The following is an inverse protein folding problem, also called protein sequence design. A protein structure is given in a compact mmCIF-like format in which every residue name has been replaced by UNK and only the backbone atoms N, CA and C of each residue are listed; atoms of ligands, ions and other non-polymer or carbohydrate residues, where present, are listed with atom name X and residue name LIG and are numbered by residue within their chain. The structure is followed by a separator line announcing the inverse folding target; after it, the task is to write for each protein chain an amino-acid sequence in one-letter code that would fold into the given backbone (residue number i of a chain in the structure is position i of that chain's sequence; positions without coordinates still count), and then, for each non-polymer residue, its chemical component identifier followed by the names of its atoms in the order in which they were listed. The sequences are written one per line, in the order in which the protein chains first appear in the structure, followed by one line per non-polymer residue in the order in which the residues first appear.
data_IF_655104589714
#
_entry.id   IF_655104589714
#
_cell.length_a   1.000
_cell.length_b   1.000
_cell.length_c   1.000
_cell.angle_alpha   90.00
_cell.angle_beta   90.00
_cell.angle_gamma   90.00
#
_symmetry.space_group_name_H-M   'P 1'
#
loop_
_entity.id
_entity.type
_entity.pdbx_description
1 polymer ?
#
# COMPACT_ATOMS: atom_id res chain seq x y z
N UNK A 1 -14.96 -17.94 -4.52
CA UNK A 1 -15.61 -17.91 -3.31
C UNK A 1 -17.29 -17.68 -4.29
N UNK A 2 -18.13 -18.25 -3.65
CA UNK A 2 -19.71 -18.13 -4.22
C UNK A 2 -20.88 -17.20 -3.46
N UNK A 3 -21.60 -16.94 -3.40
CA UNK A 3 -22.60 -16.09 -2.90
C UNK A 3 -23.38 -16.51 -1.78
N UNK A 4 -23.27 -18.08 -1.80
CA UNK A 4 -23.81 -19.03 -0.77
C UNK A 4 -22.77 -19.03 0.51
N UNK A 5 -21.38 -19.28 -0.06
CA UNK A 5 -20.66 -19.33 1.13
C UNK A 5 -20.15 -17.94 1.71
N UNK A 6 -20.34 -16.68 0.75
CA UNK A 6 -20.16 -15.60 1.66
C UNK A 6 -21.13 -14.98 2.52
N UNK A 7 -22.40 -15.40 2.05
CA UNK A 7 -23.90 -15.20 3.14
C UNK A 7 -23.48 -16.42 4.31
N UNK A 8 -22.85 -17.44 4.14
CA UNK A 8 -22.76 -18.35 5.63
C UNK A 8 -21.61 -17.35 6.78
N UNK A 9 -20.64 -17.23 6.00
CA UNK A 9 -19.53 -16.49 6.41
C UNK A 9 -19.70 -15.36 6.68
N UNK A 10 -20.73 -14.43 6.26
CA UNK A 10 -21.16 -13.06 6.76
C UNK A 10 -22.30 -13.44 8.04
N UNK A 11 -22.81 -14.34 7.98
CA UNK A 11 -23.88 -14.69 9.20
C UNK A 11 -23.04 -15.35 10.30
N UNK A 12 -22.27 -16.43 10.53
CA UNK A 12 -21.21 -17.06 11.22
C UNK A 12 -20.59 -16.87 11.67
N UNK A 13 -19.43 -16.25 11.32
CA UNK A 13 -18.31 -16.00 11.26
C UNK A 13 -18.39 -14.45 12.18
N UNK A 14 -17.44 -14.66 13.32
CA UNK A 14 -17.63 -14.41 14.59
C UNK A 14 -16.54 -13.08 14.38
N UNK A 15 -15.16 -13.03 13.50
CA UNK A 15 -14.77 -11.69 13.31
C UNK A 15 -15.84 -10.80 12.26
N UNK A 16 -16.28 -11.26 11.12
CA UNK A 16 -16.97 -10.34 10.45
C UNK A 16 -18.17 -9.85 11.50
N UNK A 17 -18.71 -11.10 12.57
CA UNK A 17 -19.88 -10.25 13.09
C UNK A 17 -19.65 -8.94 14.18
N UNK A 18 -18.07 -9.37 14.65
CA UNK A 18 -17.58 -8.06 15.33
C UNK A 18 -17.24 -7.36 15.04
N UNK A 19 -16.46 -7.02 13.88
CA UNK A 19 -16.55 -5.54 12.31
C UNK A 19 -17.82 -4.82 12.16
N UNK A 20 -18.82 -5.81 11.94
CA UNK A 20 -20.18 -5.00 12.33
C UNK A 20 -21.08 -4.94 13.34
N UNK A 21 -20.55 -4.75 14.94
CA UNK A 21 -20.97 -4.73 15.91
C UNK A 21 -21.68 -3.43 16.19
N UNK A 22 -22.71 -3.28 17.01
CA UNK A 22 -23.45 -2.46 17.13
C UNK A 22 -22.73 -0.85 17.26
N UNK A 23 -22.02 -1.23 18.60
CA UNK A 23 -21.18 -0.03 19.42
C UNK A 23 -19.54 -0.87 18.71
N UNK A 24 -19.17 -0.74 17.53
CA UNK A 24 -17.85 -1.61 17.33
C UNK A 24 -17.10 -0.12 17.24
N UNK A 25 -16.94 0.98 17.75
CA UNK A 25 -15.60 1.79 18.22
C UNK A 25 -15.43 1.57 19.21
N UNK A 26 -16.38 1.53 20.62
CA UNK A 26 -16.32 1.22 21.88
C UNK A 26 -15.91 -0.16 21.94
N UNK A 27 -15.87 -1.27 21.91
CA UNK A 27 -15.58 -2.69 21.60
C UNK A 27 -14.54 -2.20 20.90
N UNK A 28 -13.55 -1.77 19.65
CA UNK A 28 -12.62 -2.41 19.18
C UNK A 28 -11.48 -1.43 20.24
N UNK A 29 -11.83 0.16 20.25
CA UNK A 29 -11.00 0.96 21.07
C UNK A 29 -10.81 0.28 22.61
N UNK A 30 -11.68 0.07 23.00
CA UNK A 30 -11.44 -0.57 24.64
C UNK A 30 -10.83 -2.07 24.41
N UNK A 31 -11.30 -2.90 23.76
CA UNK A 31 -10.10 -4.06 23.65
C UNK A 31 -8.69 -3.85 23.52
N UNK A 32 -8.58 -3.11 22.12
CA UNK A 32 -7.12 -2.52 21.86
C UNK A 32 -6.23 -1.95 23.29
N UNK A 33 -6.90 -1.08 23.73
CA UNK A 33 -6.38 -0.32 24.94
C UNK A 33 -6.14 -1.43 25.79
N UNK A 34 -6.97 -2.37 26.23
CA UNK A 34 -6.99 -3.23 27.70
C UNK A 34 -6.06 -4.78 27.43
N UNK A 35 -6.16 -4.93 25.86
CA UNK A 35 -5.30 -6.02 25.71
C UNK A 35 -4.36 -6.10 25.04
N UNK A 36 -4.05 -5.18 24.23
CA UNK A 36 -2.96 -4.82 23.10
C UNK A 36 -1.74 -3.48 23.58
N UNK A 37 -2.47 -2.37 24.02
CA UNK A 37 -1.64 -1.63 24.79
C UNK A 37 -1.23 -1.61 26.21
N UNK A 38 -2.02 -2.27 26.73
CA UNK A 38 -1.17 -3.05 28.30
C UNK A 38 -0.42 -4.44 27.83
N UNK A 39 0.05 -5.02 27.38
CA UNK A 39 0.12 -5.93 26.87
C UNK A 39 -0.08 -7.42 27.23
N UNK A 40 -1.42 -7.36 28.18
CA UNK A 40 -2.37 -8.27 29.02
C UNK A 40 -2.93 -9.27 28.29
N UNK A 41 -2.67 -10.64 28.15
CA UNK A 41 -3.68 -11.63 27.73
C UNK A 41 -4.97 -11.68 28.52
N UNK A 42 -5.20 -11.70 29.93
CA UNK A 42 -6.30 -11.74 30.21
C UNK A 42 -6.39 -11.28 31.44
N UNK A 43 -7.89 -10.61 32.09
CA UNK A 43 -8.09 -10.09 33.47
C UNK A 43 -9.30 -10.97 34.06
N UNK A 44 -9.12 -10.44 35.55
CA UNK A 44 -10.01 -10.83 36.25
C UNK A 44 -11.02 -9.94 35.86
N UNK A 45 -12.80 -10.13 36.06
CA UNK A 45 -13.65 -9.77 35.80
C UNK A 45 -14.18 -7.96 36.42
N UNK A 46 -13.73 -8.33 37.49
CA UNK A 46 -12.96 -6.94 38.45
C UNK A 46 -12.35 -5.61 37.78
N UNK A 47 -11.24 -6.18 37.63
CA UNK A 47 -10.07 -5.63 37.10
C UNK A 47 -10.79 -5.04 35.70
N UNK A 48 -11.39 -5.79 34.61
CA UNK A 48 -11.62 -5.57 33.63
C UNK A 48 -12.89 -4.24 33.34
N UNK A 49 -13.54 -5.00 34.62
CA UNK A 49 -15.33 -4.18 34.70
C UNK A 49 -14.93 -2.99 34.96
N UNK A 50 -13.38 -3.01 35.94
CA UNK A 50 -13.16 -1.33 36.43
C UNK A 50 -12.44 -0.67 35.52
N UNK A 51 -11.53 -0.90 34.86
CA UNK A 51 -11.20 -0.59 33.09
C UNK A 51 -11.96 0.05 32.17
N UNK A 52 -13.07 -0.77 32.33
CA UNK A 52 -13.88 -0.36 31.14
C UNK A 52 -15.04 0.84 31.76
N UNK A 53 -14.93 0.82 32.75
CA UNK A 53 -15.92 1.85 33.45
C UNK A 53 -15.13 3.41 33.21
N UNK A 54 -13.62 3.36 33.46
CA UNK A 54 -12.83 4.32 33.32
C UNK A 54 -12.89 4.60 31.97
N UNK A 55 -12.61 3.59 30.95
CA UNK A 55 -12.86 4.07 29.52
C UNK A 55 -14.47 4.74 29.09
N UNK A 56 -15.73 4.40 29.69
CA UNK A 56 -16.36 4.45 29.30
C UNK A 56 -17.04 6.46 30.29
N UNK A 57 -16.27 6.06 31.18
CA UNK A 57 -16.40 7.85 32.00
C UNK A 57 -15.42 8.80 31.25
N UNK A 58 -14.18 8.20 30.39
CA UNK A 58 -13.31 9.02 29.72
C UNK A 58 -14.10 9.78 28.30
N UNK A 59 -14.98 8.48 27.52
CA UNK A 59 -15.62 8.79 26.20
C UNK A 59 -16.91 9.78 26.61
N UNK A 60 -17.53 9.60 27.79
CA UNK A 60 -18.44 10.46 27.90
C UNK A 60 -18.46 12.39 28.51
N UNK A 61 -16.69 12.39 28.92
CA UNK A 61 -16.14 13.47 28.43
C UNK A 61 -15.94 14.12 27.21
N UNK A 62 -15.84 13.44 26.45
CA UNK A 62 -15.67 14.06 24.95
C UNK A 62 -16.68 14.05 24.30
N UNK A 63 -18.58 13.28 25.04
CA UNK A 63 -19.31 13.74 24.30
C UNK A 63 -19.94 12.93 23.70
N UNK A 64 -19.49 11.25 23.97
CA UNK A 64 -20.07 10.17 23.24
C UNK A 64 -20.81 9.79 24.47
N UNK A 65 -22.42 9.94 24.41
CA UNK A 65 -22.96 9.56 25.70
C UNK A 65 -23.77 8.27 25.37
N UNK A 66 -23.80 7.80 23.70
CA UNK A 66 -24.55 6.96 23.17
C UNK A 66 -24.42 5.18 24.26
N UNK A 67 -23.24 5.46 25.21
CA UNK A 67 -23.27 3.47 25.67
C UNK A 67 -23.86 4.00 26.96
N UNK A 68 -25.29 2.84 26.86
CA UNK A 68 -25.79 3.02 28.10
C UNK A 68 -25.68 2.22 29.16
N UNK A 69 -25.87 0.97 28.81
CA UNK A 69 -24.96 0.23 29.28
C UNK A 69 -24.08 0.08 30.48
N UNK A 70 -24.15 -0.84 31.62
CA UNK A 70 -23.35 -0.99 32.95
C UNK A 70 -21.57 -1.40 32.13
N UNK A 71 -20.43 -0.97 32.55
CA UNK A 71 -19.67 -2.05 32.25
C UNK A 71 -19.83 -3.36 32.38
N UNK A 72 -20.79 -4.14 32.99
CA UNK A 72 -20.41 -5.59 33.59
C UNK A 72 -21.24 -6.06 32.28
N UNK A 73 -22.47 -5.48 32.31
CA UNK A 73 -23.44 -5.72 31.00
C UNK A 73 -22.88 -5.86 29.55
N UNK A 74 -21.65 -4.74 29.10
CA UNK A 74 -20.69 -5.10 28.12
C UNK A 74 -20.33 -6.25 28.03
N UNK A 75 -19.14 -6.44 29.33
CA UNK A 75 -18.52 -7.90 28.97
C UNK A 75 -19.09 -9.33 28.73
N UNK A 76 -20.07 -8.82 29.43
CA UNK A 76 -20.94 -10.26 29.65
C UNK A 76 -22.16 -10.31 28.05
N UNK A 77 -21.92 -9.51 27.55
CA UNK A 77 -23.15 -9.16 26.18
C UNK A 77 -21.51 -9.63 25.24
N UNK A 78 -20.27 -8.97 25.68
CA UNK A 78 -19.32 -9.15 24.53
C UNK A 78 -18.86 -10.79 24.67
N UNK A 79 -19.27 -11.33 25.53
CA UNK A 79 -18.64 -12.54 26.09
C UNK A 79 -20.01 -13.72 25.36
N UNK A 80 -20.88 -13.39 25.70
CA UNK A 80 -21.98 -14.22 24.90
C UNK A 80 -22.07 -14.26 23.25
N UNK A 81 -21.72 -12.82 22.65
CA UNK A 81 -21.42 -13.01 21.15
C UNK A 81 -20.23 -13.84 20.67
N UNK A 82 -19.36 -13.86 21.36
CA UNK A 82 -18.38 -14.79 21.21
C UNK A 82 -16.78 -14.05 21.02
N UNK A 83 -17.12 -12.49 21.69
CA UNK A 83 -16.00 -11.45 21.16
C UNK A 83 -14.91 -11.64 22.41
N UNK A 84 -15.17 -11.79 23.26
CA UNK A 84 -14.69 -12.07 24.73
C UNK A 84 -14.64 -13.85 25.00
N UNK A 85 -13.76 -14.60 25.34
CA UNK A 85 -13.85 -15.91 26.25
C UNK A 85 -14.13 -15.40 27.62
N UNK A 86 -15.25 -16.13 28.22
CA UNK A 86 -14.89 -16.03 29.70
C UNK A 86 -15.16 -17.33 30.58
N UNK A 87 -14.27 -17.50 31.12
CA UNK A 87 -14.01 -18.77 32.26
C UNK A 87 -13.57 -19.06 33.74
N UNK A 88 -13.41 -19.77 34.36
CA UNK A 88 -13.18 -19.66 35.54
C UNK A 88 -11.88 -20.52 35.54
N UNK A 89 -10.62 -19.81 35.71
CA UNK A 89 -9.24 -20.48 35.88
C UNK A 89 -9.20 -21.59 37.03
N UNK A 90 -8.92 -20.55 38.45
CA UNK A 90 -8.46 -21.45 39.61
C UNK A 90 -9.06 -20.05 41.08
N UNK A 91 -9.46 -19.19 40.44
CA UNK A 91 -10.11 -18.28 41.25
C UNK A 91 -11.42 -18.35 41.33
N UNK A 92 -12.30 -18.06 42.30
CA UNK A 92 -13.83 -17.79 42.22
C UNK A 92 -14.74 -16.83 41.79
N UNK A 93 -13.35 -16.01 40.63
CA UNK A 93 -13.68 -14.99 39.88
C UNK A 93 -13.50 -15.31 38.66
N UNK A 94 -14.51 -15.16 37.38
CA UNK A 94 -14.31 -15.21 36.49
C UNK A 94 -12.89 -14.44 35.78
N UNK A 95 -12.45 -15.17 34.39
CA UNK A 95 -11.36 -14.20 33.77
C UNK A 95 -11.85 -14.24 32.72
N UNK A 96 -11.60 -12.95 31.83
CA UNK A 96 -11.82 -12.57 30.42
C UNK A 96 -10.64 -12.66 29.45
N UNK A 97 -10.27 -13.01 28.13
CA UNK A 97 -9.34 -12.96 27.38
C UNK A 97 -9.76 -12.76 26.08
N UNK A 98 -9.32 -12.24 25.07
CA UNK A 98 -9.68 -12.27 23.65
C UNK A 98 -10.11 -13.77 23.17
N UNK A 99 -11.15 -13.43 21.86
CA UNK A 99 -11.19 -14.82 21.56
C UNK A 99 -10.61 -14.54 20.11
N UNK A 100 -9.53 -15.72 19.40
CA UNK A 100 -9.54 -15.98 18.47
C UNK A 100 -9.74 -15.06 17.20
N UNK A 101 -11.43 -15.01 17.32
CA UNK A 101 -12.19 -14.32 16.55
C UNK A 101 -11.72 -12.51 16.54
N UNK A 102 -11.97 -12.45 18.19
CA UNK A 102 -11.60 -10.65 18.14
C UNK A 102 -10.09 -10.71 17.93
N UNK A 103 -8.89 -11.14 18.51
CA UNK A 103 -7.48 -11.25 17.82
C UNK A 103 -7.56 -10.80 16.44
N UNK A 104 -7.91 -11.80 15.55
CA UNK A 104 -8.15 -12.00 14.21
C UNK A 104 -8.46 -10.60 13.54
N UNK A 105 -9.28 -9.76 14.54
CA UNK A 105 -10.37 -8.65 13.69
C UNK A 105 -9.27 -7.71 14.22
N UNK A 106 -8.45 -7.68 15.50
CA UNK A 106 -7.66 -6.73 15.97
C UNK A 106 -7.00 -6.31 15.25
N UNK A 107 -5.65 -7.27 15.00
CA UNK A 107 -4.56 -7.81 14.27
C UNK A 107 -5.28 -7.30 12.57
N UNK A 108 -6.59 -7.61 11.97
CA UNK A 108 -7.04 -6.89 10.91
C UNK A 108 -6.91 -5.82 10.68
N UNK A 109 -7.33 -4.51 11.40
CA UNK A 109 -7.32 -3.29 11.95
C UNK A 109 -6.16 -2.81 12.06
N UNK A 110 -5.64 -3.12 12.84
CA UNK A 110 -3.80 -2.49 12.79
C UNK A 110 -3.30 -2.51 11.65
N UNK A 111 -3.51 -4.14 10.84
CA UNK A 111 -3.04 -4.46 9.75
C UNK A 111 -3.52 -2.93 8.54
N UNK A 112 -4.72 -2.37 8.68
CA UNK A 112 -5.11 -1.36 7.83
C UNK A 112 -4.65 -0.17 8.29
N UNK A 113 -4.40 0.11 9.57
CA UNK A 113 -3.43 0.95 9.87
C UNK A 113 -1.99 1.28 9.37
N UNK A 114 -1.36 -0.17 9.75
CA UNK A 114 0.19 -0.13 8.55
C UNK A 114 0.45 -0.19 7.33
N UNK A 115 -0.98 0.28 6.45
CA UNK A 115 -0.68 0.85 5.15
C UNK A 115 0.56 1.45 4.60
N UNK A 116 1.49 2.11 5.32
CA UNK A 116 2.65 2.86 5.30
C UNK A 116 4.16 2.00 4.80
N UNK A 117 4.29 0.96 5.14
CA UNK A 117 5.60 0.13 4.56
C UNK A 117 4.69 -1.32 3.66
N UNK A 118 5.52 -1.04 2.83
CA UNK A 118 4.90 -2.21 1.92
C UNK A 118 6.65 -2.87 1.18
N UNK A 119 6.96 -3.84 1.86
CA UNK A 119 8.06 -4.38 1.51
C UNK A 119 7.99 -5.89 0.50
N UNK A 120 7.45 -5.15 -0.67
CA UNK A 120 7.11 -6.04 -1.65
C UNK A 120 8.79 -6.40 -2.20
N UNK A 121 9.80 -6.16 -2.21
CA UNK A 121 10.97 -6.58 -2.28
C UNK A 121 11.02 -7.81 -1.77
N UNK A 122 11.63 -7.72 -0.66
CA UNK A 122 11.19 -8.87 0.55
C UNK A 122 10.88 -10.33 0.27
N UNK A 123 9.08 -9.95 0.05
CA UNK A 123 8.16 -10.98 -0.03
C UNK A 123 8.50 -11.41 -1.69
N UNK A 124 8.87 -11.11 -2.72
CA UNK A 124 9.10 -11.73 -3.69
C UNK A 124 10.11 -12.42 -3.71
N UNK A 125 11.52 -12.28 -2.76
CA UNK A 125 12.44 -12.69 -3.06
C UNK A 125 11.97 -13.94 -2.06
N UNK A 126 11.62 -13.70 -1.17
CA UNK A 126 11.11 -15.19 -0.01
C UNK A 126 10.29 -15.92 -0.67
N UNK A 127 9.23 -15.55 -1.71
CA UNK A 127 8.31 -16.60 -3.08
C UNK A 127 9.35 -17.39 -3.29
N UNK A 128 10.36 -16.65 -4.23
CA UNK A 128 11.15 -17.25 -4.87
C UNK A 128 12.32 -18.34 -4.35
N UNK A 129 12.43 -18.11 -3.20
CA UNK A 129 13.32 -18.59 -2.24
C UNK A 129 11.99 -19.80 -2.21
N UNK A 130 10.97 -19.79 -1.29
CA UNK A 130 10.06 -20.61 -1.43
C UNK A 130 10.09 -21.76 -2.82
N UNK A 131 9.47 -21.34 -4.01
CA UNK A 131 9.92 -22.06 -5.32
C UNK A 131 11.16 -22.52 -5.17
N UNK A 132 12.26 -22.15 -4.63
CA UNK A 132 13.59 -22.62 -4.93
C UNK A 132 13.48 -24.22 -4.24
N UNK A 133 13.14 -24.10 -2.78
CA UNK A 133 13.22 -25.15 -2.37
C UNK A 133 12.10 -26.11 -2.52
N UNK A 134 11.12 -25.69 -2.83
CA UNK A 134 10.06 -26.73 -4.12
C UNK A 134 10.83 -27.70 -5.05
N UNK A 135 11.25 -26.76 -5.96
CA UNK A 135 12.09 -26.99 -7.03
C UNK A 135 13.30 -27.45 -6.53
N UNK A 136 13.98 -27.73 -5.44
CA UNK A 136 14.80 -28.25 -5.53
C UNK A 136 14.80 -30.23 -4.45
N UNK A 137 13.61 -30.10 -4.61
CA UNK A 137 13.22 -31.59 -4.25
C UNK A 137 13.22 -32.82 -5.37
N UNK A 138 13.76 -32.31 -6.46
CA UNK A 138 14.66 -33.11 -7.60
C UNK A 138 15.83 -32.39 -8.19
N UNK A 139 16.99 -33.20 -8.18
CA UNK A 139 18.30 -33.16 -9.00
C UNK A 139 18.65 -31.66 -9.43
N UNK A 140 20.39 -31.36 -9.27
CA UNK A 140 21.13 -31.19 -10.41
C UNK A 140 21.23 -29.62 -11.06
N UNK A 141 22.10 -28.65 -11.10
CA UNK A 141 23.28 -28.82 -10.63
C UNK A 141 24.54 -27.56 -12.02
N UNK A 142 24.36 -26.43 -11.65
CA UNK A 142 25.17 -26.00 -12.46
C UNK A 142 25.78 -24.26 -11.98
N UNK A 143 24.41 -23.60 -11.44
CA UNK A 143 24.57 -22.03 -11.31
C UNK A 143 25.35 -21.44 -9.55
N UNK A 144 25.60 -22.46 -9.36
CA UNK A 144 26.07 -22.02 -7.49
C UNK A 144 27.11 -22.10 -6.98
N UNK A 145 28.04 -21.42 -7.96
CA UNK A 145 29.44 -21.35 -7.38
C UNK A 145 30.10 -19.86 -6.64
N UNK A 146 28.92 -19.29 -7.12
CA UNK A 146 29.42 -17.88 -5.93
C UNK A 146 28.67 -17.90 -4.44
N UNK A 147 27.49 -18.41 -4.62
CA UNK A 147 27.04 -18.72 -3.56
C UNK A 147 27.18 -20.01 -3.12
N UNK A 148 28.22 -21.32 -3.31
CA UNK A 148 28.75 -22.27 -2.90
C UNK A 148 29.51 -22.26 -1.57
N UNK A 149 30.52 -20.66 -1.76
CA UNK A 149 31.83 -20.74 -0.81
C UNK A 149 31.36 -20.54 0.81
N UNK A 150 30.64 -19.48 0.95
CA UNK A 150 29.81 -19.58 2.40
C UNK A 150 28.74 -20.48 2.84
N UNK A 151 27.69 -21.38 1.55
CA UNK A 151 27.54 -22.52 2.02
C UNK A 151 28.33 -23.91 2.05
N UNK A 152 29.50 -23.94 1.53
CA UNK A 152 30.57 -25.11 1.37
C UNK A 152 31.00 -25.35 2.83
N UNK A 153 30.71 -24.43 3.97
CA UNK A 153 31.61 -24.77 5.52
C UNK A 153 30.06 -25.23 5.80
N UNK A 154 28.72 -24.57 6.09
CA UNK A 154 27.85 -25.35 6.36
C UNK A 154 27.30 -26.51 5.76
N UNK A 155 27.71 -26.75 4.54
CA UNK A 155 27.46 -27.95 3.67
C UNK A 155 28.26 -29.03 3.62
N UNK A 156 29.39 -28.85 4.23
CA UNK A 156 30.75 -29.93 4.37
C UNK A 156 30.28 -30.54 5.78
N UNK A 157 29.94 -29.68 7.03
CA UNK A 157 29.26 -30.52 7.78
C UNK A 157 27.51 -31.32 7.68
N UNK A 158 27.09 -30.54 6.65
CA UNK A 158 25.59 -31.05 6.12
C UNK A 158 26.34 -32.81 5.00
N UNK A 159 27.18 -32.61 4.35
CA UNK A 159 27.56 -33.39 3.77
C UNK A 159 28.02 -34.62 4.44
N UNK A 160 29.10 -34.56 5.60
CA UNK A 160 29.17 -35.16 6.88
C UNK A 160 28.15 -35.98 7.04
N UNK A 161 26.98 -35.79 7.32
CA UNK A 161 25.87 -36.13 7.74
C UNK A 161 25.35 -37.12 6.40
N UNK A 162 25.15 -36.74 5.66
CA UNK A 162 24.32 -37.38 4.09
C UNK A 162 25.42 -38.45 3.56
N UNK A 163 26.71 -38.29 3.79
CA UNK A 163 27.66 -39.10 3.57
C UNK A 163 27.91 -40.31 4.78
N UNK A 164 26.96 -40.09 5.80
CA UNK A 164 26.85 -41.00 7.02
C UNK A 164 25.34 -41.74 6.70
N UNK A 165 24.75 -40.98 5.65
CA UNK A 165 23.45 -41.64 5.65
C UNK A 165 22.15 -41.04 5.79
N UNK A 166 22.46 -39.70 6.54
CA UNK A 166 21.32 -38.95 6.56
C UNK A 166 20.83 -38.01 5.84
N UNK A 167 20.11 -38.29 4.73
CA UNK A 167 19.74 -37.42 3.42
C UNK A 167 18.35 -37.87 4.08
N UNK A 168 17.62 -36.87 4.73
CA UNK A 168 15.62 -36.78 4.56
C UNK A 168 14.98 -36.34 3.55
N UNK A 169 14.30 -36.56 2.40
CA UNK A 169 14.09 -36.20 1.11
C UNK A 169 12.90 -35.38 1.89
N UNK A 170 12.51 -34.06 1.53
CA UNK A 170 11.00 -33.62 2.18
C UNK A 170 10.29 -34.79 1.98
N UNK A 171 9.02 -34.84 3.29
CA UNK A 171 8.26 -35.86 3.06
C UNK A 171 6.99 -34.89 2.65
N UNK A 172 6.23 -35.43 1.29
CA UNK A 172 4.95 -34.92 0.55
C UNK A 172 4.49 -33.81 1.67
N UNK A 173 4.27 -34.31 2.80
CA UNK A 173 3.26 -33.52 3.48
C UNK A 173 3.75 -32.06 3.71
N UNK A 174 4.99 -32.08 3.56
CA UNK A 174 6.14 -31.33 3.66
C UNK A 174 6.02 -29.74 2.52
N UNK A 175 6.18 -30.72 1.21
CA UNK A 175 6.03 -29.83 -0.09
C UNK A 175 4.66 -29.40 -0.17
N UNK A 176 3.92 -30.09 -0.11
CA UNK A 176 2.45 -29.34 0.65
C UNK A 176 2.36 -27.89 1.11
N UNK A 177 2.51 -28.38 2.43
CA UNK A 177 2.83 -27.21 3.10
C UNK A 177 3.98 -26.27 2.69
N UNK A 178 4.75 -26.44 2.31
CA UNK A 178 5.33 -25.01 1.35
C UNK A 178 5.25 -24.59 0.52
N UNK A 179 4.31 -25.95 -0.41
CA UNK A 179 3.23 -25.09 -1.87
C UNK A 179 2.52 -24.26 -1.40
N UNK A 180 1.24 -24.48 -0.01
CA UNK A 180 0.81 -23.40 0.32
C UNK A 180 1.07 -22.21 0.84
N UNK A 181 2.06 -21.74 1.64
CA UNK A 181 3.19 -20.79 2.19
C UNK A 181 3.66 -19.85 0.54
N UNK A 182 3.79 -20.92 -0.82
CA UNK A 182 4.45 -19.94 -1.67
C UNK A 182 3.12 -19.47 -2.42
N UNK A 183 1.70 -20.42 -2.36
CA UNK A 183 0.51 -19.55 -2.92
C UNK A 183 -0.03 -18.90 -2.04
N UNK A 184 0.19 -18.44 -0.70
CA UNK A 184 -0.28 -17.32 0.43
C UNK A 184 0.59 -16.29 -0.30
N UNK A 185 1.84 -16.50 -0.40
CA UNK A 185 2.84 -15.28 -0.51
C UNK A 185 2.59 -14.38 -1.88
N UNK A 186 2.52 -15.63 -2.62
CA UNK A 186 1.83 -15.19 -4.01
C UNK A 186 0.18 -14.39 -4.15
N UNK A 187 -0.37 -14.37 -3.91
CA UNK A 187 -1.73 -14.09 -3.25
C UNK A 187 -1.36 -12.54 -2.33
N UNK A 188 -0.42 -12.51 -1.36
CA UNK A 188 -0.27 -11.21 -0.70
C UNK A 188 0.97 -10.14 -1.37
N UNK A 189 1.34 -10.84 -1.88
CA UNK A 189 2.44 -9.86 -3.15
C UNK A 189 1.37 -9.27 -4.67
N UNK A 190 0.57 -9.70 -5.23
CA UNK A 190 -0.24 -9.50 -5.42
C UNK A 190 -1.20 -8.39 -5.36
N UNK A 191 -1.93 -8.55 -3.91
CA UNK A 191 -2.40 -7.63 -3.16
C UNK A 191 -1.78 -6.65 -3.12
N UNK A 192 -0.38 -6.58 -2.91
CA UNK A 192 0.49 -5.60 -2.61
C UNK A 192 0.73 -4.61 -3.84
N UNK A 193 0.81 -5.11 -4.18
CA UNK A 193 0.99 -4.68 -6.51
C UNK A 193 -0.28 -3.75 -6.35
N UNK A 194 -1.08 -4.03 -6.09
CA UNK A 194 -2.55 -3.09 -6.47
C UNK A 194 -2.72 -1.92 -5.43
N UNK A 195 -2.36 -2.19 -4.07
CA UNK A 195 -2.20 -1.45 -3.25
C UNK A 195 -1.01 -0.37 -3.75
N UNK A 196 -0.34 -0.25 -3.93
CA UNK A 196 0.57 0.91 -4.72
C UNK A 196 0.44 1.03 -5.68
N UNK A 197 -0.52 0.42 -6.86
CA UNK A 197 -1.31 0.75 -7.95
C UNK A 197 -2.56 1.91 -7.54
N UNK A 198 -3.21 1.59 -6.36
CA UNK A 198 -3.78 2.32 -5.85
C UNK A 198 -3.38 3.84 -4.60
N UNK A 199 -2.04 3.28 -4.28
CA UNK A 199 -1.52 4.85 -3.96
C UNK A 199 -1.24 5.82 -4.99
N UNK A 200 -0.76 5.47 -6.01
CA UNK A 200 0.18 6.32 -7.40
C UNK A 200 -1.46 6.59 -7.97
N UNK A 201 -2.85 6.00 -8.09
CA UNK A 201 -3.82 6.69 -8.78
C UNK A 201 -4.24 7.83 -7.48
N UNK A 202 -4.21 8.11 -6.37
CA UNK A 202 -5.30 8.53 -5.36
C UNK A 202 -4.15 10.49 -5.35
N UNK A 203 -2.69 9.70 -5.63
CA UNK A 203 -1.52 10.83 -6.04
C UNK A 203 -1.55 11.38 -7.01
N UNK A 204 -1.72 11.12 -8.56
CA UNK A 204 -2.44 11.05 -9.94
C UNK A 204 -3.80 12.12 -9.85
N UNK A 205 -4.80 11.86 -8.79
CA UNK A 205 -6.11 12.35 -8.58
C UNK A 205 -5.36 13.76 -7.85
N UNK A 206 -4.96 13.69 -6.60
CA UNK A 206 -4.25 15.15 -6.13
C UNK A 206 -3.76 16.15 -6.47
N UNK A 207 -2.54 15.34 -7.29
CA UNK A 207 -2.12 16.23 -8.63
C UNK A 207 -2.74 16.63 -9.45
N UNK A 208 -4.09 16.45 -10.46
CA UNK A 208 -5.04 17.40 -10.37
C UNK A 208 -5.38 18.40 -10.01
N UNK A 209 -6.47 17.86 -8.92
CA UNK A 209 -6.39 18.47 -8.10
C UNK A 209 -5.66 19.89 -7.67
N UNK A 210 -4.16 19.56 -7.25
CA UNK A 210 -3.80 20.88 -7.51
C UNK A 210 -3.27 21.96 -8.04
N UNK A 211 -3.36 21.07 -10.11
CA UNK A 211 -3.60 21.83 -11.14
C UNK A 211 -4.43 22.81 -11.26
N UNK A 212 -6.05 22.31 -11.41
CA UNK A 212 -7.09 22.63 -11.12
C UNK A 212 -7.63 23.84 -10.27
N UNK A 213 -6.55 23.71 -9.18
CA UNK A 213 -7.06 24.74 -7.74
C UNK A 213 -5.99 26.31 -8.04
N UNK A 214 -4.72 25.63 -8.66
CA UNK A 214 -3.75 26.36 -9.09
C UNK A 214 -3.50 27.92 -9.84
N UNK A 215 -3.49 28.92 -8.99
CA UNK A 215 -3.89 30.03 -9.89
C UNK A 215 -1.76 30.46 -10.11
N UNK A 216 -1.43 29.71 -9.75
CA UNK A 216 0.18 29.88 -9.68
C UNK A 216 0.81 30.47 -11.45
N UNK A 217 2.00 30.69 -11.33
CA UNK A 217 2.98 31.25 -12.44
C UNK A 217 3.25 29.73 -13.10
N UNK A 218 3.03 29.86 -14.36
CA UNK A 218 3.55 28.21 -15.08
C UNK A 218 4.80 27.55 -14.32
N UNK A 219 5.86 28.23 -13.95
CA UNK A 219 7.38 27.70 -13.38
C UNK A 219 6.45 27.30 -12.31
N UNK A 220 5.89 27.86 -11.38
CA UNK A 220 5.77 27.23 -9.88
C UNK A 220 5.35 26.40 -9.73
N UNK A 221 3.92 26.13 -11.05
CA UNK A 221 3.01 24.99 -10.86
C UNK A 221 3.94 23.46 -11.70
N UNK A 222 4.74 23.46 -12.32
CA UNK A 222 5.31 22.62 -12.77
C UNK A 222 6.37 22.48 -12.02
N UNK A 223 7.04 23.10 -11.48
CA UNK A 223 8.32 22.60 -10.01
C UNK A 223 7.48 22.00 -8.98
N UNK A 224 6.19 22.71 -8.65
CA UNK A 224 5.22 21.97 -7.51
C UNK A 224 5.04 20.34 -7.72
N UNK A 225 4.41 19.95 -9.22
CA UNK A 225 3.95 18.64 -9.89
C UNK A 225 4.91 18.09 -10.08
N UNK A 226 6.11 18.50 -10.55
CA UNK A 226 7.42 17.89 -10.35
C UNK A 226 8.98 17.13 -8.87
N UNK A 227 8.12 18.03 -8.18
CA UNK A 227 8.40 18.30 -6.68
C UNK A 227 7.68 17.37 -5.99
N UNK A 228 6.40 16.60 -6.61
CA UNK A 228 5.50 16.13 -5.70
C UNK A 228 5.63 14.40 -6.52
N UNK A 229 6.14 15.01 -7.91
CA UNK A 229 6.42 13.39 -8.33
C UNK A 229 7.43 12.94 -8.05
N UNK A 230 8.53 13.67 -8.17
CA UNK A 230 9.78 12.96 -7.86
C UNK A 230 9.68 12.72 -6.21
N UNK A 231 8.93 13.18 -5.72
CA UNK A 231 8.71 12.99 -3.93
C UNK A 231 8.27 11.31 -4.15
N UNK A 232 7.56 11.10 -4.56
CA UNK A 232 7.30 9.14 -4.71
C UNK A 232 8.17 8.65 -4.98
N UNK A 233 8.12 9.07 -6.29
CA UNK A 233 9.92 8.47 -6.62
C UNK A 233 10.82 8.02 -5.31
N UNK A 234 10.89 8.69 -4.51
CA UNK A 234 12.25 9.36 -3.90
C UNK A 234 11.30 8.61 -2.64
N UNK A 235 10.63 8.05 -2.13
CA UNK A 235 10.14 7.69 -0.93
C UNK A 235 10.62 6.12 -1.04
N UNK A 236 10.68 5.35 0.38
CA UNK A 236 11.20 4.07 0.18
C UNK A 236 10.65 3.21 -0.77
N UNK A 237 9.39 3.91 -0.79
CA UNK A 237 8.05 2.33 -1.05
C UNK A 237 8.35 2.60 -3.14
N UNK A 238 8.54 3.66 -3.36
CA UNK A 238 8.75 4.07 -4.32
C UNK A 238 9.91 3.46 -5.02
N UNK A 239 11.07 3.74 -4.47
CA UNK A 239 12.57 2.91 -4.85
C UNK A 239 12.54 1.41 -4.79
N UNK A 240 11.85 0.91 -3.55
CA UNK A 240 11.42 -0.27 -3.92
C UNK A 240 11.09 -0.74 -4.61
N UNK A 241 9.44 -0.13 -5.41
CA UNK A 241 8.63 -0.71 -6.02
C UNK A 241 9.61 -0.92 -7.23
N UNK A 242 10.59 0.35 -7.99
CA UNK A 242 10.95 0.56 -9.13
C UNK A 242 12.30 -0.52 -9.55
N UNK A 243 13.16 -0.88 -8.06
CA UNK A 243 14.52 -1.30 -7.92
C UNK A 243 13.72 -2.93 -8.25
N UNK A 244 12.42 -3.54 -7.27
CA UNK A 244 11.51 -4.66 -7.87
C UNK A 244 11.32 -4.86 -9.27
N UNK A 245 10.71 -4.03 -9.59
CA UNK A 245 10.02 -4.01 -11.41
C UNK A 245 10.78 -4.28 -12.24
N UNK A 246 12.30 -3.75 -11.86
CA UNK A 246 13.48 -3.84 -12.92
C UNK A 246 13.49 -5.20 -12.50
N UNK A 247 13.84 -5.79 -11.61
CA UNK A 247 14.48 -7.22 -10.77
C UNK A 247 13.34 -8.24 -11.65
N UNK A 248 12.20 -8.26 -11.62
CA UNK A 248 11.19 -8.54 -12.07
C UNK A 248 10.95 -8.60 -13.74
N UNK A 249 11.58 -7.57 -14.50
CA UNK A 249 11.59 -7.60 -15.73
C UNK A 249 12.97 -8.04 -16.38
N UNK A 250 13.91 -8.15 -15.08
CA UNK A 250 14.90 -9.14 -15.56
C UNK A 250 14.61 -10.10 -16.37
N UNK A 251 15.30 -10.64 -17.74
CA UNK A 251 15.17 -11.63 -18.73
C UNK A 251 16.05 -13.29 -17.45
N UNK A 252 17.30 -12.62 -17.04
CA UNK A 252 17.69 -14.15 -15.87
C UNK A 252 16.33 -14.76 -14.33
N UNK A 253 15.79 -13.52 -14.45
CA UNK A 253 14.72 -13.57 -13.19
C UNK A 253 13.32 -14.59 -13.94
N UNK A 254 13.00 -13.79 -15.24
CA UNK A 254 11.66 -14.51 -15.67
C UNK A 254 12.54 -15.91 -16.12
N UNK A 255 13.21 -16.05 -16.70
CA UNK A 255 13.90 -17.84 -16.70
C UNK A 255 14.24 -18.37 -16.25
N UNK A 256 14.59 -17.88 -15.10
CA UNK A 256 14.55 -18.64 -13.79
C UNK A 256 13.18 -19.31 -12.98
N UNK A 257 11.97 -18.04 -12.93
CA UNK A 257 10.58 -18.37 -12.68
C UNK A 257 9.91 -19.40 -13.73
N UNK A 258 9.83 -19.08 -14.88
CA UNK A 258 9.60 -19.99 -15.47
C UNK A 258 10.38 -21.99 -14.98
N UNK A 259 11.36 -22.09 -15.16
CA UNK A 259 12.24 -23.37 -14.70
C UNK A 259 11.78 -23.77 -13.85
N UNK A 260 11.42 -22.91 -12.51
CA UNK A 260 11.15 -23.10 -10.77
C UNK A 260 9.80 -23.27 -11.60
N UNK A 261 8.72 -23.06 -11.99
CA UNK A 261 7.10 -23.12 -12.40
C UNK A 261 6.97 -24.43 -12.91
N UNK A 262 8.15 -25.22 -14.08
CA UNK A 262 8.04 -26.36 -14.76
C UNK A 262 8.15 -27.20 -13.23
N UNK A 263 9.60 -27.50 -13.25
CA UNK A 263 9.71 -28.40 -11.93
C UNK A 263 8.68 -28.62 -10.41
N UNK A 264 8.15 -27.47 -10.45
CA UNK A 264 7.06 -27.40 -9.42
C UNK A 264 6.09 -28.30 -9.80
N UNK A 265 5.49 -28.07 -11.12
CA UNK A 265 4.09 -28.80 -12.12
C UNK A 265 4.45 -30.04 -11.91
N UNK A 266 5.76 -30.72 -12.50
CA UNK A 266 6.08 -31.79 -12.49
C UNK A 266 6.43 -32.92 -11.30
N UNK A 267 6.24 -31.88 -10.08
CA UNK A 267 5.81 -32.94 -8.46
C UNK A 267 4.43 -33.17 -8.41
N UNK A 268 4.29 -35.17 -8.51
CA UNK A 268 3.51 -35.41 -7.99
C UNK A 268 2.41 -34.86 -6.76
N UNK A 269 2.74 -34.79 -5.51
CA UNK A 269 2.62 -34.10 -4.58
C UNK A 269 1.60 -32.74 -4.59
N UNK A 270 2.30 -32.11 -5.52
CA UNK A 270 1.65 -30.72 -5.71
C UNK A 270 0.39 -30.78 -6.89
N UNK A 271 0.46 -31.86 -7.94
CA UNK A 271 -0.33 -31.70 -8.68
C UNK A 271 -1.75 -32.74 -8.06
N UNK A 272 -1.63 -33.12 -6.74
CA UNK A 272 -2.88 -33.46 -5.72
C UNK A 272 -3.50 -32.37 -5.72
N UNK A 273 -2.97 -31.73 -5.16
CA UNK A 273 -2.87 -30.30 -4.39
C UNK A 273 -3.90 -28.68 -4.96
N UNK A 274 -2.70 -28.96 -5.97
CA UNK A 274 -3.33 -27.83 -6.92
C UNK A 274 -4.29 -27.72 -7.55
N UNK A 275 -5.60 -26.94 -7.03
CA UNK A 275 -6.56 -26.70 -7.15
C UNK A 275 -6.85 -25.35 -7.81
N UNK A 276 -5.67 -23.99 -7.84
CA UNK A 276 -6.27 -22.91 -8.85
C UNK A 276 -5.05 -22.76 -9.01
N UNK A 277 -4.70 -21.47 -10.52
CA UNK A 277 -3.81 -21.68 -11.29
C UNK A 277 -3.06 -20.14 -10.72
N UNK A 278 -2.89 -19.57 -9.34
CA UNK A 278 -2.49 -18.24 -9.16
C UNK A 278 -0.34 -18.46 -9.09
N UNK A 279 -0.28 -19.43 -8.58
CA UNK A 279 0.83 -19.50 -9.15
C UNK A 279 1.40 -19.87 -9.87
N UNK A 280 1.18 -20.82 -11.32
CA UNK A 280 1.07 -20.35 -12.42
C UNK A 280 0.84 -19.26 -12.76
N UNK A 281 0.03 -18.62 -13.32
CA UNK A 281 -0.29 -17.42 -13.86
C UNK A 281 0.58 -15.95 -12.99
N UNK A 282 1.56 -16.45 -12.12
CA UNK A 282 1.99 -15.30 -11.39
C UNK A 282 3.06 -14.10 -11.90
N UNK A 283 3.54 -14.63 -13.29
CA UNK A 283 4.44 -14.25 -13.94
C UNK A 283 3.61 -12.97 -14.49
N UNK A 284 2.41 -13.68 -15.42
CA UNK A 284 1.38 -12.53 -16.03
C UNK A 284 0.40 -11.24 -14.93
N UNK A 285 0.44 -11.71 -13.98
CA UNK A 285 -0.15 -11.04 -13.00
C UNK A 285 0.45 -10.22 -12.57
N UNK A 286 1.77 -10.47 -12.07
CA UNK A 286 2.90 -9.27 -11.84
C UNK A 286 3.17 -8.82 -12.60
N UNK A 287 3.43 -9.00 -13.87
CA UNK A 287 3.38 -7.73 -15.41
C UNK A 287 2.20 -7.44 -15.41
N UNK A 288 0.83 -7.53 -15.57
CA UNK A 288 0.14 -6.76 -15.75
C UNK A 288 0.16 -5.72 -14.75
N UNK A 289 0.38 -6.35 -13.35
CA UNK A 289 0.14 -5.42 -12.13
C UNK A 289 1.01 -4.00 -12.59
N UNK A 290 2.60 -4.34 -12.55
CA UNK A 290 3.44 -3.05 -13.21
C UNK A 290 3.20 -2.65 -14.17
N UNK A 291 2.61 -2.78 -15.41
CA UNK A 291 1.74 -2.19 -16.22
C UNK A 291 1.02 -1.33 -16.27
N UNK A 292 0.11 -1.45 -15.48
CA UNK A 292 -0.59 -0.66 -14.92
C UNK A 292 -0.37 0.35 -13.90
N UNK A 293 0.76 -0.05 -12.80
CA UNK A 293 1.34 1.22 -12.57
C UNK A 293 2.13 2.49 -13.63
N UNK A 294 2.66 2.07 -14.51
CA UNK A 294 3.60 2.50 -15.59
C UNK A 294 2.31 3.22 -16.40
N UNK A 295 1.29 2.91 -16.36
CA UNK A 295 0.35 3.29 -17.31
C UNK A 295 -0.09 4.55 -16.57
N UNK A 296 -0.46 4.37 -15.21
CA UNK A 296 -1.10 5.11 -14.60
C UNK A 296 -0.03 6.70 -14.50
N UNK A 297 1.46 6.36 -14.36
CA UNK A 297 2.50 7.31 -14.56
C UNK A 297 2.21 8.12 -15.70
N UNK A 298 2.70 6.98 -16.57
CA UNK A 298 2.83 8.24 -18.65
C UNK A 298 1.41 9.03 -18.70
N UNK A 299 0.19 8.98 -18.12
CA UNK A 299 -1.08 9.49 -18.28
C UNK A 299 -0.86 10.92 -16.94
N UNK A 300 -0.07 10.92 -16.58
CA UNK A 300 0.12 12.29 -15.70
C UNK A 300 1.13 12.91 -16.55
N UNK A 301 1.91 12.38 -17.16
CA UNK A 301 3.30 13.17 -17.86
C UNK A 301 2.59 13.87 -18.94
N UNK A 302 1.18 13.13 -19.52
CA UNK A 302 0.82 13.22 -20.83
C UNK A 302 -0.56 14.66 -20.53
N UNK A 303 -1.10 14.42 -19.11
CA UNK A 303 -1.92 15.35 -18.63
C UNK A 303 -0.87 17.01 -18.23
N UNK A 304 0.21 16.83 -17.94
CA UNK A 304 1.03 18.13 -17.37
C UNK A 304 1.32 18.79 -19.16
N UNK A 305 1.75 17.71 -19.82
CA UNK A 305 2.48 18.49 -21.21
C UNK A 305 1.00 19.21 -21.70
N UNK A 306 -0.31 18.51 -21.55
CA UNK A 306 -1.75 18.75 -22.34
C UNK A 306 -2.08 19.86 -21.89
N UNK A 307 -1.64 20.33 -20.15
CA UNK A 307 -2.24 21.58 -19.28
C UNK A 307 -1.27 22.86 -19.60
N UNK A 308 0.18 22.71 -19.78
CA UNK A 308 1.06 23.04 -20.29
C UNK A 308 0.75 23.66 -21.58
N UNK A 309 0.65 23.35 -22.88
CA UNK A 309 0.45 23.92 -24.10
C UNK A 309 -0.96 23.82 -24.29
N UNK A 310 -2.10 23.88 -23.70
CA UNK A 310 -3.57 24.70 -23.58
C UNK A 310 -3.02 26.13 -22.77
N UNK A 311 -2.41 26.64 -21.66
CA UNK A 311 -1.97 27.37 -20.73
C UNK A 311 -1.08 28.63 -21.58
N UNK A 312 -0.05 27.94 -22.67
CA UNK A 312 0.79 28.63 -23.38
C UNK A 312 -0.39 29.39 -24.68
N UNK A 313 -1.34 28.70 -24.98
CA UNK A 313 -1.99 28.94 -26.25
C UNK A 313 -3.33 30.57 -25.48
N UNK A 314 -3.27 30.11 -24.51
CA UNK A 314 -4.35 31.21 -23.68
C UNK A 314 -3.54 32.57 -23.65
N UNK A 315 -1.96 32.51 -22.87
CA UNK A 315 -1.51 33.56 -22.76
C UNK A 315 -0.95 34.35 -24.13
N UNK A 316 -0.47 33.15 -25.15
CA UNK A 316 -0.55 33.90 -26.48
C UNK A 316 -1.42 34.69 -26.92
N UNK A 317 -2.92 34.39 -26.73
CA UNK A 317 -3.56 34.88 -27.17
C UNK A 317 -3.66 36.51 -26.46
N UNK A 318 -4.18 36.25 -25.33
CA UNK A 318 -4.18 37.25 -24.55
C UNK A 318 -3.47 38.35 -24.49
N UNK A 319 -1.42 38.25 -24.61
CA UNK A 319 -0.59 39.04 -25.42
C UNK A 319 -1.41 39.70 -27.07
N UNK A 320 -1.12 38.99 -27.78
CA UNK A 320 -2.56 39.12 -28.90
C UNK A 320 -3.37 40.40 -28.88
N UNK A 321 -4.03 40.07 -27.87
CA UNK A 321 -5.54 41.05 -27.62
C UNK A 321 -4.69 42.55 -26.96
N UNK A 322 -3.93 42.48 -26.02
CA UNK A 322 -3.08 43.35 -25.00
C UNK A 322 -2.80 43.81 -26.19
N UNK A 323 -2.03 43.47 -27.25
CA UNK A 323 -1.36 44.26 -28.41
C UNK A 323 -1.96 45.04 -28.78
N UNK A 324 -2.95 44.77 -29.73
CA UNK A 324 -4.32 45.31 -30.31
C UNK A 324 -5.04 46.04 -29.54
N UNK A 325 -5.19 46.10 -28.65
CA UNK A 325 -5.63 47.09 -27.37
C UNK A 325 -5.08 48.21 -27.35
N UNK A 326 -3.73 48.33 -27.30
CA UNK A 326 -2.42 49.20 -27.33
C UNK A 326 -2.82 49.84 -28.45
N UNK A 327 -2.53 49.16 -29.51
CA UNK A 327 -2.17 49.54 -31.20
C UNK A 327 -3.86 50.75 -31.27
N UNK A 328 -4.99 50.22 -30.67
CA UNK A 328 -6.38 50.60 -30.66
C UNK A 328 -6.03 52.04 -30.60
N UNK A 329 -5.36 52.32 -28.58
CA UNK A 329 -5.39 53.42 -27.95
C UNK A 329 -4.50 54.28 -28.22
N UNK A 330 -3.57 54.09 -28.98
CA UNK A 330 -2.45 54.80 -30.09
C UNK A 330 -3.11 55.50 -30.99
N UNK A 331 -3.89 54.72 -32.07
CA UNK A 331 -4.77 55.40 -32.78
C UNK A 331 -5.37 56.44 -32.27
N UNK A 332 -6.18 56.06 -31.02
CA UNK A 332 -7.34 56.99 -30.54
C UNK A 332 -6.88 58.01 -30.17
N UNK A 333 -5.59 57.82 -29.33
CA UNK A 333 -4.67 58.92 -29.09
C UNK A 333 -3.94 60.00 -29.30
N UNK A 334 -3.97 59.14 -30.96
CA UNK A 334 -2.55 60.16 -32.24
C UNK A 334 -4.07 61.46 -32.81
N UNK A 335 -4.57 61.47 -32.54
CA UNK A 335 -5.94 62.67 -32.53
C UNK A 335 -5.08 64.07 -31.95
N UNK A 336 -5.43 63.45 -30.45
CA UNK A 336 -4.82 64.54 -29.39
C UNK A 336 -3.36 65.08 -29.60
N UNK A 337 -2.66 64.25 -30.50
CA UNK A 337 -0.96 65.02 -30.54
C UNK A 337 -1.00 65.85 -31.75
N UNK A 338 -1.78 65.72 -32.42
CA UNK A 338 -1.80 66.74 -33.56
C UNK A 338 -1.94 68.63 -33.22
N UNK A 339 -2.40 68.84 -31.85
CA UNK A 339 -2.83 70.29 -31.42
C UNK A 339 -1.32 71.16 -30.61
N UNK A 340 -0.37 70.27 -29.61
CA UNK A 340 0.21 71.16 -29.17
C UNK A 340 1.35 71.61 -29.89
N UNK A 341 1.25 73.12 -29.70
CA UNK A 341 2.49 74.01 -29.81
C UNK A 341 3.59 73.51 -28.93
N UNK A 342 4.89 72.90 -29.70
CA UNK A 342 5.95 72.80 -28.48
C UNK A 342 6.45 73.65 -27.99
N UNK A 343 6.27 72.78 -26.23
CA UNK A 343 6.68 73.76 -24.99
C UNK A 343 8.05 73.44 -24.80
N UNK A 344 8.62 72.87 -25.47
CA UNK A 344 10.16 73.12 -24.77
C UNK A 344 10.78 72.43 -25.97
N UNK A 345 12.15 73.03 -26.29
CA UNK A 345 13.53 72.45 -27.45
C UNK A 345 14.08 71.92 -26.29
N UNK A 346 15.22 70.75 -26.10
CA UNK A 346 16.03 70.29 -25.27
C UNK A 346 17.01 70.25 -26.08
N UNK A 347 18.33 70.36 -26.43
CA UNK A 347 19.41 70.31 -26.89
C UNK A 347 19.99 69.50 -26.74
N UNK A 348 19.46 68.05 -25.53
CA UNK A 348 20.70 67.03 -25.35
C UNK A 348 19.72 65.59 -25.46
N UNK A 349 20.16 64.51 -25.94
CA UNK A 349 19.44 63.53 -26.24
C UNK A 349 19.07 63.08 -25.21
N UNK A 350 17.75 62.94 -25.07
CA UNK A 350 16.75 62.36 -23.80
C UNK A 350 16.60 60.95 -23.61
N UNK A 351 17.01 60.32 -23.27
CA UNK A 351 16.92 59.15 -22.77
C UNK A 351 15.57 58.48 -21.95
N UNK A 352 14.54 57.92 -22.69
CA UNK A 352 13.62 57.47 -21.41
C UNK A 352 13.79 56.66 -20.43
N UNK A 353 13.78 56.42 -19.46
CA UNK A 353 13.82 55.56 -18.57
C UNK A 353 12.32 55.20 -18.52
N UNK A 354 11.71 54.36 -18.85
CA UNK A 354 10.18 53.48 -18.82
C UNK A 354 10.70 52.75 -17.01
N UNK A 355 10.53 53.54 -16.30
CA UNK A 355 10.43 52.66 -14.80
C UNK A 355 8.69 51.92 -14.74
N UNK A 356 8.64 50.36 -15.44
CA UNK A 356 7.76 49.59 -15.09
C UNK A 356 7.63 49.05 -13.82
N UNK A 357 6.50 49.50 -12.72
CA UNK A 357 6.23 49.02 -11.32
C UNK A 357 5.65 47.82 -11.80
#
# INVERSE_FOLDING_TARGET
MTFEKALSLYRNDKTLQLLRAEHFPLLVGFCHLAFKQQDKIAYSQSELQSLLGDYLYALRRKGFDDYALSSLDYLQKWAQQGYLRRYYAVADEPVYELSPAAENALKWLEDLNKQQFVGTHSRLLQFFHLLKQIASSGSNQEERIQQLEEARDKIDKEIEQVRAGHFVPLSDTQVKETYFLAEETARRLLSDFRQVEENFRELDAQTRQTIIKSSLAKADLLDNVFEQQDYLWSTDQGKSFLAFWEFLMSEHMQHELETLLEKINDIPAIAEVKKEQVVDRIKTNLVEAGDKVNRSNDGLIEQIRKFVEQRNLSESRHILRQIEQIESLLIEHKEISEGRAVWMEIDLPFKPSFIMD
#
